data_IF_397261669700
#
_entry.id   IF_397261669700
#
_cell.length_a   1.000
_cell.length_b   1.000
_cell.length_c   1.000
_cell.angle_alpha   90.00
_cell.angle_beta   90.00
_cell.angle_gamma   90.00
#
_symmetry.space_group_name_H-M   'P 1'
#
loop_
_entity.id
_entity.type
_entity.pdbx_description
1 polymer ?
#
# COMPACT_ATOMS: atom_id res chain seq x y z
N UNK A 1 -24.73 10.33 12.39
CA UNK A 1 -23.04 9.87 11.65
C UNK A 1 -22.85 8.90 12.69
N UNK A 2 -22.74 7.56 12.45
CA UNK A 2 -22.32 6.43 13.13
C UNK A 2 -20.66 6.79 13.47
N UNK A 3 -20.01 7.01 14.85
CA UNK A 3 -19.17 6.92 15.00
C UNK A 3 -18.29 5.93 14.87
N UNK A 4 -17.32 5.77 14.17
CA UNK A 4 -16.30 4.90 13.88
C UNK A 4 -15.70 4.46 15.11
N UNK A 5 -15.45 3.14 15.41
CA UNK A 5 -15.29 3.14 17.16
C UNK A 5 -13.58 3.41 16.83
N UNK A 6 -13.19 3.69 18.22
CA UNK A 6 -11.84 4.04 17.96
C UNK A 6 -11.11 2.79 18.41
N UNK A 7 -11.11 1.44 17.47
CA UNK A 7 -10.48 0.05 17.90
C UNK A 7 -9.28 -0.12 17.48
N UNK A 8 -8.14 1.42 16.75
CA UNK A 8 -7.20 0.95 16.66
C UNK A 8 -6.10 2.05 17.76
N UNK A 9 -6.70 2.17 19.02
CA UNK A 9 -6.46 3.50 19.79
C UNK A 9 -5.42 3.04 20.48
N UNK A 10 -3.90 3.53 20.41
CA UNK A 10 -2.70 3.21 20.97
C UNK A 10 -1.76 2.45 20.11
N UNK A 11 -2.17 2.15 18.64
CA UNK A 11 -1.93 1.26 17.63
C UNK A 11 -0.44 2.42 16.59
N UNK A 12 0.26 2.02 16.30
CA UNK A 12 1.51 2.96 15.28
C UNK A 12 1.33 2.19 14.11
N UNK A 13 0.91 3.05 13.19
CA UNK A 13 0.76 2.44 11.57
C UNK A 13 1.93 3.73 10.91
N UNK A 14 3.00 2.70 10.07
CA UNK A 14 3.55 3.02 9.39
C UNK A 14 3.00 2.64 7.74
N UNK A 15 2.92 3.52 6.61
CA UNK A 15 2.30 3.84 5.63
C UNK A 15 3.30 3.93 4.11
N UNK A 16 4.06 3.20 3.73
CA UNK A 16 4.87 3.64 2.85
C UNK A 16 4.17 4.26 1.24
N UNK A 17 4.58 5.58 0.88
CA UNK A 17 3.84 6.28 -0.18
C UNK A 17 2.32 6.87 0.04
N UNK A 18 2.24 7.35 1.26
CA UNK A 18 0.58 7.73 1.67
C UNK A 18 1.03 9.30 1.63
N UNK A 19 1.69 10.20 0.72
CA UNK A 19 1.33 11.36 0.55
C UNK A 19 0.46 11.98 -0.32
N UNK A 20 -0.28 10.78 -1.24
CA UNK A 20 -1.33 10.99 -2.25
C UNK A 20 -1.98 9.64 -2.29
N UNK A 21 -3.11 9.68 -3.21
CA UNK A 21 -3.67 8.33 -3.45
C UNK A 21 -4.49 7.34 -2.56
N UNK A 22 -4.21 6.42 -2.83
CA UNK A 22 -4.60 5.52 -2.06
C UNK A 22 -4.22 4.97 -0.74
N UNK A 23 -2.57 5.40 -0.26
CA UNK A 23 -1.77 5.50 0.96
C UNK A 23 -2.18 6.97 1.85
N UNK A 24 -2.75 7.74 1.04
CA UNK A 24 -3.13 8.88 1.78
C UNK A 24 -5.09 8.59 2.32
N UNK A 25 -5.60 7.65 1.67
CA UNK A 25 -7.18 7.14 2.52
C UNK A 25 -6.65 6.02 3.00
N UNK A 26 -5.76 5.18 3.01
CA UNK A 26 -5.39 4.06 4.32
C UNK A 26 -4.63 5.11 5.58
N UNK A 27 -4.18 6.06 5.08
CA UNK A 27 -3.85 7.02 6.69
C UNK A 27 -5.05 7.33 7.17
N UNK A 28 -5.41 7.51 6.10
CA UNK A 28 -7.03 8.74 6.95
C UNK A 28 -7.53 7.79 7.53
N UNK A 29 -7.87 6.39 7.33
CA UNK A 29 -9.12 5.69 7.59
C UNK A 29 -8.39 4.57 9.15
N UNK A 30 -6.93 4.69 9.17
CA UNK A 30 -6.00 4.47 10.42
C UNK A 30 -6.32 5.17 10.94
N UNK A 31 -6.39 6.66 11.20
CA UNK A 31 -6.22 7.46 12.26
C UNK A 31 -7.40 7.83 12.15
N UNK A 32 -8.56 8.23 11.54
CA UNK A 32 -9.88 7.88 12.31
C UNK A 32 -10.51 6.80 13.35
N UNK A 33 -9.83 5.30 13.26
CA UNK A 33 -9.87 4.73 13.83
C UNK A 33 -9.01 4.72 15.43
N UNK A 34 -8.17 5.61 15.54
CA UNK A 34 -7.18 5.54 16.67
C UNK A 34 -5.88 5.84 16.44
N UNK A 35 -5.57 5.01 15.27
CA UNK A 35 -4.03 4.72 15.36
C UNK A 35 -3.34 5.65 15.51
N UNK A 36 -1.86 6.45 15.65
CA UNK A 36 -0.80 7.08 15.41
C UNK A 36 -0.48 6.73 13.94
N UNK A 37 -0.24 7.92 13.30
CA UNK A 37 0.53 7.41 11.45
C UNK A 37 1.06 8.09 11.47
N UNK A 38 2.50 7.34 10.72
CA UNK A 38 3.84 8.07 9.75
C UNK A 38 3.08 8.58 8.41
N UNK A 39 3.65 9.10 8.03
CA UNK A 39 3.20 9.83 6.59
C UNK A 39 4.35 9.52 5.68
N UNK A 40 4.67 8.66 4.87
CA UNK A 40 5.89 8.61 3.75
C UNK A 40 5.69 9.54 2.58
N UNK A 41 6.59 9.98 2.16
CA UNK A 41 6.88 10.88 1.12
C UNK A 41 8.22 10.25 0.63
N UNK A 42 8.46 10.06 -1.12
CA UNK A 42 9.48 10.11 -1.42
C UNK A 42 10.52 10.92 -1.54
N UNK A 43 9.65 12.59 -1.50
CA UNK A 43 11.07 13.12 -2.48
C UNK A 43 10.77 14.54 -1.83
N UNK A 44 11.64 15.65 -1.74
CA UNK A 44 11.13 17.32 -1.26
C UNK A 44 9.94 17.64 -1.76
N UNK A 45 9.57 17.72 -3.10
CA UNK A 45 8.66 18.18 -3.32
C UNK A 45 7.56 17.57 -2.97
N UNK A 46 7.22 16.41 -2.32
CA UNK A 46 6.22 15.58 -2.39
C UNK A 46 5.79 15.99 -0.59
N UNK A 47 6.56 17.33 0.20
CA UNK A 47 6.43 17.04 1.46
C UNK A 47 4.94 17.96 1.70
N UNK A 48 4.63 18.82 1.01
CA UNK A 48 3.64 19.49 1.10
C UNK A 48 2.22 18.53 0.81
N UNK A 49 2.14 17.80 0.23
CA UNK A 49 1.24 16.95 -0.03
C UNK A 49 1.22 16.29 0.84
N UNK A 50 2.01 15.50 2.01
CA UNK A 50 2.59 14.75 3.50
C UNK A 50 1.45 15.28 4.07
N UNK A 51 2.08 16.75 4.31
CA UNK A 51 1.61 17.50 5.21
C UNK A 51 0.08 18.02 4.82
N UNK A 52 -0.68 18.24 4.02
CA UNK A 52 -1.75 18.35 3.77
C UNK A 52 -2.48 17.11 4.19
N UNK A 53 -2.05 15.84 4.05
CA UNK A 53 -2.86 14.67 4.10
C UNK A 53 -2.68 14.66 6.52
N UNK A 54 -1.61 14.83 6.72
CA UNK A 54 -1.66 15.46 8.22
C UNK A 54 -2.48 15.91 9.15
N UNK A 55 -2.66 17.23 7.73
CA UNK A 55 -4.33 18.49 8.66
C UNK A 55 -5.30 17.97 8.30
N UNK A 56 -5.59 17.07 7.15
CA UNK A 56 -6.78 16.80 7.20
C UNK A 56 -7.08 15.60 8.14
N UNK A 57 -6.03 14.93 9.02
CA UNK A 57 -6.19 14.12 10.00
C UNK A 57 -7.08 14.45 11.10
N UNK A 58 -7.30 16.49 10.92
CA UNK A 58 -7.89 17.11 12.47
C UNK A 58 -6.21 17.07 13.66
N UNK A 59 -6.88 17.84 14.38
CA UNK A 59 -6.52 18.10 15.84
C UNK A 59 -5.91 17.43 16.52
N UNK A 60 -6.41 15.91 16.44
CA UNK A 60 -6.53 15.72 17.77
C UNK A 60 -5.33 13.91 17.28
N UNK A 61 -5.65 13.85 15.88
CA UNK A 61 -4.64 12.64 15.54
C UNK A 61 -3.12 12.94 15.26
N UNK A 62 -2.55 11.46 15.99
CA UNK A 62 -0.65 11.50 16.19
C UNK A 62 -0.52 11.43 14.70
N UNK A 63 0.35 12.21 14.18
CA UNK A 63 0.65 12.23 12.41
C UNK A 63 2.09 12.76 12.27
N UNK A 64 2.93 11.97 12.21
CA UNK A 64 4.43 12.85 11.48
C UNK A 64 4.55 12.63 9.64
N UNK A 65 5.27 13.19 9.35
CA UNK A 65 5.58 12.81 8.10
C UNK A 65 6.89 12.64 7.71
N UNK A 66 7.35 11.70 6.84
CA UNK A 66 9.06 11.57 6.89
C UNK A 66 9.07 11.60 5.41
N UNK A 67 10.29 11.84 5.43
CA UNK A 67 11.21 11.67 3.91
C UNK A 67 11.48 10.34 3.88
N UNK A 68 11.62 9.33 2.56
CA UNK A 68 12.24 8.40 2.51
C UNK A 68 11.28 7.77 1.40
N UNK A 69 12.52 7.77 -0.06
CA UNK A 69 12.23 6.68 -1.26
C UNK A 69 12.71 5.63 -0.95
N UNK A 70 11.59 4.56 -1.30
CA UNK A 70 11.41 3.30 -1.59
C UNK A 70 12.08 2.33 -2.23
N UNK A 71 12.40 3.62 -3.24
CA UNK A 71 13.12 2.78 -4.30
C UNK A 71 14.82 3.01 -4.09
N UNK A 72 15.02 3.17 -3.21
CA UNK A 72 16.75 3.21 -2.44
C UNK A 72 17.09 2.13 -1.24
N UNK A 73 17.98 1.57 -1.39
CA UNK A 73 18.93 0.89 0.12
C UNK A 73 18.15 1.10 0.90
N UNK A 74 18.30 2.97 1.28
CA UNK A 74 18.28 3.20 2.77
C UNK A 74 16.90 3.68 3.57
N UNK A 75 15.83 4.16 2.28
CA UNK A 75 14.79 5.11 2.43
C UNK A 75 13.95 3.76 3.35
N UNK A 76 13.74 2.75 2.83
CA UNK A 76 13.06 1.59 3.82
C UNK A 76 13.40 1.81 5.21
N UNK A 77 14.45 1.67 5.65
CA UNK A 77 15.09 1.81 6.51
C UNK A 77 14.79 3.22 7.42
N UNK A 78 14.95 4.20 6.86
CA UNK A 78 14.58 5.51 7.19
C UNK A 78 13.45 5.66 8.19
N UNK A 79 12.50 5.12 6.67
CA UNK A 79 11.09 4.85 7.31
C UNK A 79 10.66 4.25 9.07
N UNK A 80 11.15 3.24 8.73
CA UNK A 80 10.82 2.31 9.97
C UNK A 80 11.33 3.14 10.96
N UNK A 81 12.98 2.96 10.97
CA UNK A 81 13.61 3.83 12.31
C UNK A 81 12.78 4.68 12.85
N UNK A 82 12.62 5.68 11.94
CA UNK A 82 12.02 7.73 12.63
C UNK A 82 10.42 7.04 12.74
N UNK A 83 9.80 6.41 12.01
CA UNK A 83 8.49 5.80 13.03
C UNK A 83 8.95 5.50 14.45
N UNK A 84 9.75 4.52 14.82
CA UNK A 84 9.92 3.69 15.96
C UNK A 84 10.43 4.77 17.02
N UNK A 85 11.27 5.89 16.24
CA UNK A 85 11.81 6.83 17.34
C UNK A 85 10.55 7.76 17.74
N UNK A 86 9.92 8.37 16.58
CA UNK A 86 8.84 9.26 17.15
C UNK A 86 7.90 8.49 17.69
N UNK A 87 6.77 6.75 17.94
CA UNK A 87 6.53 6.19 18.38
C UNK A 87 6.68 5.46 19.32
N UNK A 88 7.47 4.74 19.64
CA UNK A 88 8.53 4.10 20.42
C UNK A 88 8.25 2.33 19.44
N UNK A 89 7.11 2.14 18.73
CA UNK A 89 7.16 0.52 18.02
C UNK A 89 6.17 1.26 16.69
N UNK A 90 6.00 0.10 15.80
CA UNK A 90 5.28 -0.33 15.02
C UNK A 90 4.47 -1.10 15.33
N UNK A 91 2.97 -0.90 15.00
CA UNK A 91 1.74 -2.56 15.28
C UNK A 91 1.59 -2.73 13.80
N UNK A 92 1.38 -1.62 13.28
CA UNK A 92 0.87 -1.76 11.69
C UNK A 92 1.84 -1.55 10.59
N UNK A 93 2.33 -2.32 9.52
CA UNK A 93 2.53 -1.55 8.50
C UNK A 93 2.11 -2.26 7.59
N UNK A 94 1.94 -0.74 6.93
CA UNK A 94 1.32 -0.98 5.40
C UNK A 94 2.24 -0.60 4.14
N UNK A 95 2.63 -1.40 3.62
CA UNK A 95 3.33 -1.54 2.14
C UNK A 95 2.62 -1.39 1.11
N UNK A 96 2.29 -0.07 0.58
CA UNK A 96 1.86 0.85 -0.11
C UNK A 96 2.30 1.12 -1.19
N UNK A 97 3.62 2.06 -1.24
CA UNK A 97 4.40 2.10 -1.88
C UNK A 97 4.68 1.63 -3.27
N UNK A 98 4.03 2.08 -4.51
CA UNK A 98 4.52 1.78 -5.80
C UNK A 98 3.76 2.21 -7.02
N UNK A 99 4.57 2.21 -7.96
CA UNK A 99 4.31 3.00 -9.31
C UNK A 99 3.91 1.74 -10.28
N UNK A 100 3.36 2.32 -11.55
CA UNK A 100 3.64 1.62 -12.56
C UNK A 100 3.57 2.44 -14.07
N UNK A 101 4.15 1.91 -14.89
CA UNK A 101 4.92 2.58 -16.08
C UNK A 101 4.00 1.49 -17.18
N UNK A 102 2.99 1.52 -17.88
CA UNK A 102 2.55 0.65 -18.97
C UNK A 102 4.10 0.80 -20.11
N UNK A 103 4.62 -0.49 -20.39
CA UNK A 103 5.59 -0.83 -21.59
C UNK A 103 5.80 -2.35 -22.41
N UNK A 104 5.35 -1.90 -23.45
CA UNK A 104 5.34 -3.22 -24.54
C UNK A 104 6.41 -4.34 -24.15
N UNK A 105 6.83 -5.02 -24.20
CA UNK A 105 7.62 -6.08 -24.00
C UNK A 105 8.77 -6.07 -25.23
N UNK A 106 7.96 -5.71 -26.34
CA UNK A 106 8.76 -5.46 -27.26
C UNK A 106 9.10 -3.71 -27.74
N UNK A 107 9.00 -3.02 -27.10
CA UNK A 107 9.56 -1.98 -26.83
C UNK A 107 11.13 -1.39 -27.18
N UNK A 108 11.58 -0.63 -28.57
CA UNK A 108 12.78 -1.16 -28.99
C UNK A 108 14.06 -0.09 -28.37
N UNK A 109 13.51 0.35 -27.27
CA UNK A 109 14.39 1.19 -26.21
C UNK A 109 14.47 0.92 -24.80
N UNK A 110 15.94 0.50 -24.83
CA UNK A 110 16.20 -0.36 -23.86
C UNK A 110 16.84 0.42 -22.71
N UNK A 111 17.03 1.70 -23.31
CA UNK A 111 17.39 2.29 -21.89
C UNK A 111 15.44 2.23 -21.24
N UNK A 112 14.74 2.52 -21.69
CA UNK A 112 13.72 3.05 -21.23
C UNK A 112 13.03 1.92 -20.45
N UNK A 113 13.30 0.46 -21.06
CA UNK A 113 13.33 -0.76 -20.85
C UNK A 113 13.71 -1.15 -19.31
N UNK A 114 15.22 -0.40 -19.18
CA UNK A 114 15.99 -0.69 -18.10
C UNK A 114 15.62 0.07 -17.05
N UNK A 115 15.23 1.70 -17.34
CA UNK A 115 14.25 2.75 -16.46
C UNK A 115 13.35 2.13 -15.78
N UNK A 116 12.02 1.31 -16.50
CA UNK A 116 11.23 1.25 -16.50
C UNK A 116 11.19 -0.16 -15.15
N UNK A 117 12.01 -1.18 -15.12
CA UNK A 117 12.60 -1.82 -14.61
C UNK A 117 13.49 -1.44 -13.71
N UNK A 118 13.98 -0.83 -13.62
CA UNK A 118 15.11 -0.39 -12.40
C UNK A 118 13.76 0.25 -11.27
N UNK A 119 13.09 0.85 -11.97
CA UNK A 119 12.05 2.51 -11.17
C UNK A 119 10.84 1.15 -10.17
N UNK A 120 10.45 0.16 -11.06
CA UNK A 120 9.06 -0.45 -10.48
C UNK A 120 9.84 -1.63 -9.68
N UNK A 121 10.62 -2.25 -9.97
CA UNK A 121 11.22 -3.07 -9.34
C UNK A 121 11.86 -3.10 -8.19
N UNK A 122 12.53 -1.92 -7.88
CA UNK A 122 13.39 -0.98 -6.72
C UNK A 122 12.39 -0.79 -5.84
N UNK A 123 10.93 -0.17 -6.30
CA UNK A 123 9.64 0.32 -5.33
C UNK A 123 9.28 -0.51 -5.39
N UNK A 124 8.32 -1.14 -5.80
CA UNK A 124 7.53 -2.16 -5.80
C UNK A 124 7.93 -3.48 -5.04
N UNK A 125 9.16 -3.89 -5.64
CA UNK A 125 9.76 -5.27 -5.14
C UNK A 125 10.31 -5.22 -4.02
N UNK A 126 11.55 -4.20 -4.12
CA UNK A 126 12.62 -4.67 -2.92
C UNK A 126 12.12 -3.67 -1.92
N UNK A 127 11.70 -2.20 -2.37
CA UNK A 127 11.26 -1.42 -1.25
C UNK A 127 10.31 -2.09 -0.27
N UNK A 128 9.47 -2.93 -0.88
CA UNK A 128 8.32 -3.51 0.15
C UNK A 128 9.27 -4.91 1.38
N UNK A 129 10.09 -5.24 0.35
CA UNK A 129 11.00 -6.06 0.81
C UNK A 129 11.70 -5.71 2.31
N UNK A 130 12.91 -4.41 1.79
CA UNK A 130 13.49 -3.82 2.94
C UNK A 130 12.77 -3.46 3.68
N UNK A 131 11.39 -2.34 3.72
CA UNK A 131 10.60 -1.67 4.78
C UNK A 131 10.15 -3.04 5.26
N UNK A 132 9.49 -3.94 5.30
CA UNK A 132 9.19 -4.89 5.83
C UNK A 132 10.57 -5.75 6.83
N UNK A 133 11.89 -6.09 6.31
CA UNK A 133 12.81 -6.49 7.17
C UNK A 133 13.06 -5.31 8.00
N UNK A 134 12.94 -4.12 7.62
CA UNK A 134 13.72 -2.94 8.45
C UNK A 134 12.58 -3.01 10.20
N UNK A 135 11.18 -2.79 9.53
CA UNK A 135 10.11 -2.93 10.63
C UNK A 135 10.15 -4.32 11.61
N UNK A 136 10.87 -5.51 11.61
CA UNK A 136 10.88 -6.69 11.77
C UNK A 136 11.05 -6.12 13.72
N UNK A 137 12.39 -5.37 13.35
CA UNK A 137 12.59 -5.18 15.01
C UNK A 137 12.01 -4.26 15.86
N UNK A 138 11.25 -3.33 15.09
CA UNK A 138 10.25 -2.33 15.63
C UNK A 138 8.66 -2.64 16.42
N UNK A 139 8.04 -3.92 15.62
CA UNK A 139 6.84 -4.91 15.71
C UNK A 139 7.18 -4.91 17.04
N UNK A 140 5.48 -4.49 17.81
CA UNK A 140 4.85 -4.77 18.59
C UNK A 140 4.88 -6.02 19.12
N UNK A 141 5.15 -6.74 20.42
CA UNK A 141 4.87 -8.23 20.34
C UNK A 141 3.65 -8.48 20.41
N UNK A 142 2.87 -9.61 19.81
CA UNK A 142 2.13 -10.50 19.72
C UNK A 142 0.95 -9.67 18.88
N UNK A 143 0.97 -8.39 18.56
CA UNK A 143 -0.50 -8.33 17.83
C UNK A 143 0.29 -7.06 16.71
N UNK A 144 0.83 -7.34 16.08
CA UNK A 144 1.29 -6.20 15.11
C UNK A 144 0.47 -7.13 13.62
N UNK A 145 0.22 -6.10 12.50
CA UNK A 145 0.09 -6.54 11.51
C UNK A 145 0.31 -5.85 10.56
N UNK A 146 0.98 -6.91 9.30
CA UNK A 146 1.40 -6.23 7.93
C UNK A 146 0.53 -6.95 6.63
N UNK A 147 0.37 -5.34 5.93
CA UNK A 147 -0.60 -5.82 5.16
C UNK A 147 -0.03 -5.29 3.62
N UNK A 148 0.32 -5.94 2.99
CA UNK A 148 0.89 -5.45 1.46
C UNK A 148 0.00 -5.07 0.28
N UNK A 149 0.37 -3.60 -0.23
CA UNK A 149 -0.94 -3.41 -1.02
C UNK A 149 -0.28 -4.18 -2.55
N UNK A 150 -0.89 -5.04 -3.15
CA UNK A 150 -0.83 -5.74 -4.41
C UNK A 150 -1.97 -5.05 -5.29
N UNK A 151 -1.96 -5.76 -6.47
CA UNK A 151 -2.59 -5.59 -7.25
C UNK A 151 -3.93 -7.00 -8.09
N UNK A 152 -4.88 -6.65 -8.20
CA UNK A 152 -5.37 -7.78 -9.92
C UNK A 152 -4.39 -7.93 -10.65
N UNK A 153 -3.71 -7.36 -11.06
CA UNK A 153 -2.95 -7.61 -12.54
C UNK A 153 -2.03 -8.24 -12.13
N UNK A 154 -1.25 -8.62 -11.07
CA UNK A 154 -0.83 -9.83 -10.38
C UNK A 154 -1.51 -11.32 -11.12
N UNK A 155 -2.63 -11.55 -11.19
CA UNK A 155 -3.42 -12.85 -11.31
C UNK A 155 -4.04 -12.67 -12.34
N UNK A 156 -4.88 -11.26 -13.35
CA UNK A 156 -5.12 -10.89 -14.43
C UNK A 156 -4.50 -10.16 -14.81
N UNK A 157 -3.15 -10.34 -15.68
CA UNK A 157 -2.23 -9.35 -16.62
C UNK A 157 -3.28 -9.05 -17.55
N UNK A 158 -2.92 -7.34 -17.93
CA UNK A 158 -3.53 -6.82 -18.89
C UNK A 158 -1.83 -6.75 -20.19
N UNK A 159 -2.24 -6.12 -21.58
CA UNK A 159 -1.12 -6.03 -22.18
C UNK A 159 -0.01 -4.87 -21.33
N UNK A 160 1.49 -4.51 -21.88
CA UNK A 160 2.08 -3.36 -21.44
C UNK A 160 2.10 -3.65 -19.87
N UNK A 161 1.91 -4.74 -19.14
CA UNK A 161 1.82 -4.90 -17.82
C UNK A 161 3.28 -5.32 -17.05
N UNK A 162 3.87 -6.17 -18.20
CA UNK A 162 5.07 -7.52 -17.57
C UNK A 162 5.57 -7.25 -16.22
N UNK A 163 6.47 -5.92 -16.11
CA UNK A 163 7.21 -5.50 -15.23
C UNK A 163 6.37 -5.12 -14.03
N UNK A 164 5.34 -4.28 -14.20
CA UNK A 164 4.68 -3.93 -13.02
C UNK A 164 3.81 -5.41 -12.50
N UNK A 165 3.09 -6.11 -13.29
CA UNK A 165 2.37 -7.40 -13.17
C UNK A 165 3.25 -8.30 -12.15
N UNK A 166 4.67 -8.68 -12.87
CA UNK A 166 5.74 -9.01 -11.94
C UNK A 166 6.17 -8.87 -10.75
N UNK A 167 6.26 -7.25 -10.31
CA UNK A 167 6.50 -6.46 -9.12
C UNK A 167 5.36 -6.90 -8.33
N UNK A 168 4.20 -6.57 -8.79
CA UNK A 168 2.61 -7.08 -7.71
C UNK A 168 2.58 -8.60 -7.19
N UNK A 169 3.17 -9.42 -8.10
CA UNK A 169 3.55 -11.41 -7.97
C UNK A 169 4.14 -11.12 -7.19
N UNK A 170 5.87 -10.68 -6.77
CA UNK A 170 6.50 -10.92 -6.27
C UNK A 170 5.73 -10.19 -4.45
N UNK A 171 5.14 -9.43 -4.67
CA UNK A 171 4.06 -8.55 -3.36
C UNK A 171 3.04 -9.90 -3.03
N UNK A 172 2.58 -10.32 -4.16
CA UNK A 172 1.43 -11.74 -3.62
C UNK A 172 2.40 -12.72 -2.99
N UNK A 173 3.71 -13.27 -3.79
CA UNK A 173 4.56 -14.25 -3.08
C UNK A 173 5.04 -13.76 -1.32
N UNK A 174 5.05 -12.27 -1.48
CA UNK A 174 6.07 -12.09 -0.20
C UNK A 174 4.90 -12.11 1.35
N UNK A 175 3.87 -12.16 0.55
CA UNK A 175 2.47 -12.56 1.89
C UNK A 175 2.58 -13.42 2.09
N UNK A 176 2.48 -14.57 0.88
CA UNK A 176 2.67 -15.96 1.57
C UNK A 176 3.37 -16.86 2.01
N UNK A 177 4.53 -15.72 1.51
CA UNK A 177 5.77 -16.59 2.34
C UNK A 177 6.26 -15.83 3.85
N UNK A 178 5.46 -14.96 3.97
CA UNK A 178 6.29 -13.76 5.60
C UNK A 178 4.50 -14.69 6.13
N UNK A 179 4.05 -14.62 6.01
CA UNK A 179 2.14 -15.23 6.29
C UNK A 179 2.74 -16.39 7.37
N UNK A 180 3.48 -17.47 6.99
CA UNK A 180 4.36 -18.71 7.08
C UNK A 180 5.64 -18.40 8.06
N UNK A 181 6.78 -17.52 7.52
CA UNK A 181 7.52 -17.20 8.10
C UNK A 181 7.77 -16.32 9.60
N UNK A 182 6.79 -15.39 9.64
CA UNK A 182 7.08 -14.03 10.47
C UNK A 182 6.21 -14.77 11.66
N UNK A 183 4.48 -14.84 12.05
CA UNK A 183 4.05 -15.06 12.65
C UNK A 183 3.78 -15.67 14.15
N UNK A 184 5.13 -16.74 14.38
CA UNK A 184 5.27 -17.61 15.30
C UNK A 184 6.83 -16.46 15.84
N UNK A 185 7.19 -15.69 15.29
CA UNK A 185 8.53 -14.65 15.66
C UNK A 185 8.43 -13.85 15.83
N UNK A 186 7.29 -13.27 15.18
CA UNK A 186 6.70 -11.54 15.64
C UNK A 186 5.74 -11.41 16.53
N UNK A 187 4.92 -12.36 16.11
CA UNK A 187 3.59 -12.26 17.27
C UNK A 187 2.57 -11.21 16.25
N UNK A 188 2.58 -11.63 14.43
CA UNK A 188 2.19 -10.89 13.41
C UNK A 188 1.19 -12.01 12.26
N UNK A 189 -0.03 -11.08 12.07
CA UNK A 189 -0.46 -11.30 10.95
C UNK A 189 -0.29 -10.96 9.30
N UNK A 190 -0.05 -11.63 8.27
CA UNK A 190 0.61 -11.24 6.73
C UNK A 190 -0.45 -10.93 6.19
N UNK A 191 -1.59 -9.91 5.23
CA UNK A 191 -2.10 -10.36 4.12
C UNK A 191 -1.75 -9.32 3.14
N UNK A 192 -2.09 -9.68 1.90
CA UNK A 192 -2.59 -8.93 0.65
C UNK A 192 -3.76 -8.19 0.51
N UNK A 193 -3.72 -6.80 0.20
CA UNK A 193 -5.30 -5.92 -0.63
C UNK A 193 -5.12 -6.07 -2.16
N UNK A 194 -5.48 -6.85 -2.86
CA UNK A 194 -6.02 -7.02 -4.63
C UNK A 194 -6.52 -5.69 -5.01
N UNK A 195 -6.14 -4.47 -4.67
CA UNK A 195 -7.27 -3.76 -5.64
C UNK A 195 -7.26 -3.79 -7.34
N UNK A 196 -8.88 -3.61 -7.60
CA UNK A 196 -8.83 -3.43 -9.24
C UNK A 196 -8.67 -1.79 -9.88
N UNK A 197 -9.08 -1.32 -10.85
CA UNK A 197 -8.95 0.27 -10.60
C UNK A 197 -9.13 1.31 -9.59
N UNK A 198 -8.77 2.04 -9.04
CA UNK A 198 -9.01 2.93 -7.98
C UNK A 198 -9.20 4.23 -8.26
N UNK A 199 -10.26 5.15 -8.31
CA UNK A 199 -10.03 6.50 -8.62
C UNK A 199 -9.40 7.53 -7.89
N UNK A 200 -8.35 6.97 -8.08
CA UNK A 200 -7.23 8.52 -7.28
C UNK A 200 -6.73 9.62 -8.26
N UNK A 201 -6.02 10.26 -7.38
CA UNK A 201 -5.30 11.71 -8.20
C UNK A 201 -4.82 11.24 -9.14
N UNK A 202 -3.95 10.24 -8.90
CA UNK A 202 -2.88 9.42 -10.19
C UNK A 202 -3.16 9.23 -11.48
N UNK A 203 -4.83 8.49 -11.29
CA UNK A 203 -5.63 7.99 -11.93
C UNK A 203 -6.04 8.63 -13.08
N UNK A 204 -6.84 9.77 -12.33
CA UNK A 204 -7.66 11.59 -12.78
C UNK A 204 -6.16 12.64 -14.24
N UNK A 205 -5.44 12.12 -13.21
CA UNK A 205 -4.21 12.72 -14.19
C UNK A 205 -4.04 12.06 -14.99
N UNK A 206 -4.13 10.51 -15.39
CA UNK A 206 -3.15 9.59 -16.09
C UNK A 206 -3.49 10.40 -18.13
N UNK A 207 -2.67 9.78 -18.43
CA UNK A 207 -3.33 10.20 -20.06
C UNK A 207 -4.69 9.28 -20.78
N UNK A 208 -5.59 10.26 -20.66
CA UNK A 208 -6.68 10.07 -21.47
C UNK A 208 -6.80 8.41 -22.12
N UNK A 209 -5.94 8.09 -23.13
CA UNK A 209 -5.61 6.61 -24.04
C UNK A 209 -5.65 5.80 -22.84
N UNK A 210 -4.85 5.56 -21.92
CA UNK A 210 -4.61 4.42 -20.54
C UNK A 210 -5.73 4.62 -20.17
N UNK A 211 -6.77 5.77 -19.32
CA UNK A 211 -8.35 5.31 -18.88
C UNK A 211 -8.73 4.86 -19.98
N UNK A 212 -8.87 5.30 -21.26
CA UNK A 212 -9.73 4.31 -22.36
C UNK A 212 -9.20 2.74 -22.25
N UNK A 213 -8.48 3.03 -22.59
CA UNK A 213 -8.13 1.63 -22.71
C UNK A 213 -8.14 0.37 -20.81
N UNK A 214 -8.84 1.35 -20.03
CA UNK A 214 -8.92 0.36 -18.78
C UNK A 214 -10.58 0.76 -18.85
N UNK A 215 -11.28 1.38 -19.14
CA UNK A 215 -12.92 1.81 -19.70
C UNK A 215 -13.34 0.60 -19.72
N UNK A 216 -13.31 -0.85 -20.23
CA UNK A 216 -14.38 -1.97 -20.87
C UNK A 216 -13.96 -2.43 -19.52
N UNK A 217 -12.89 -2.44 -18.51
CA UNK A 217 -12.79 -3.61 -17.11
C UNK A 217 -13.27 -2.56 -16.76
N UNK A 218 -13.55 -1.63 -16.40
CA UNK A 218 -14.58 -0.89 -15.30
C UNK A 218 -15.90 -0.75 -15.50
N UNK A 219 -16.46 -0.82 -17.00
CA UNK A 219 -17.98 -1.38 -17.54
C UNK A 219 -18.52 -3.18 -16.97
N UNK A 220 -17.42 -3.39 -17.18
CA UNK A 220 -17.50 -4.65 -16.85
C UNK A 220 -17.55 -4.94 -15.28
N UNK A 221 -17.48 -4.33 -14.36
CA UNK A 221 -17.35 -4.36 -12.98
C UNK A 221 -18.73 -5.04 -12.77
N UNK A 222 -19.24 -6.09 -11.68
CA UNK A 222 -20.33 -6.89 -11.25
C UNK A 222 -21.15 -5.79 -10.51
N UNK A 223 -20.73 -5.28 -9.22
CA UNK A 223 -20.87 -4.59 -8.26
C UNK A 223 -21.50 -3.33 -8.77
N UNK A 224 -20.77 -2.08 -9.79
CA UNK A 224 -21.28 -0.93 -10.07
C UNK A 224 -20.24 -0.75 -11.53
N UNK A 225 -20.42 -0.19 -12.58
CA UNK A 225 -19.80 0.24 -14.13
C UNK A 225 -18.76 1.35 -13.60
N UNK A 226 -17.97 1.25 -12.36
CA UNK A 226 -17.35 2.41 -11.56
C UNK A 226 -15.75 2.15 -11.52
N UNK A 227 -15.06 3.03 -10.82
CA UNK A 227 -13.76 2.55 -10.48
C UNK A 227 -14.07 2.36 -8.76
N UNK A 228 -13.45 1.98 -8.11
CA UNK A 228 -13.19 1.53 -6.51
C UNK A 228 -12.49 3.20 -5.96
N UNK A 229 -13.72 3.32 -5.05
CA UNK A 229 -13.42 4.71 -4.45
C UNK A 229 -11.31 4.45 -3.28
N UNK A 230 -10.53 5.22 -3.56
CA UNK A 230 -9.50 5.04 -1.98
C UNK A 230 -9.88 4.45 -0.74
N UNK A 231 -11.22 4.57 -0.59
CA UNK A 231 -11.55 4.77 0.96
C UNK A 231 -12.72 3.34 1.01
N UNK A 232 -13.32 2.96 -0.16
CA UNK A 232 -13.61 1.42 -0.03
C UNK A 232 -12.63 0.17 0.22
N UNK A 233 -11.01 0.81 -0.63
CA UNK A 233 -9.83 -0.07 -0.33
C UNK A 233 -9.34 0.34 1.18
N UNK A 234 -9.19 1.73 1.30
CA UNK A 234 -9.09 1.22 2.89
C UNK A 234 -9.36 0.82 4.06
N UNK A 235 -10.77 0.95 3.57
CA UNK A 235 -11.51 -0.41 4.83
C UNK A 235 -11.24 -1.22 4.94
N UNK A 236 -10.84 -1.69 3.63
CA UNK A 236 -10.47 -3.41 3.81
C UNK A 236 -9.04 -3.57 4.53
N UNK A 237 -7.96 -2.58 4.02
CA UNK A 237 -6.83 -2.43 4.61
C UNK A 237 -7.18 -2.40 6.66
N UNK A 238 -7.74 -1.78 7.04
CA UNK A 238 -7.69 -0.96 8.30
C UNK A 238 -9.08 -2.75 9.05
N UNK A 239 -10.00 -2.88 8.17
CA UNK A 239 -10.25 -4.23 8.92
C UNK A 239 -9.22 -5.55 8.98
N UNK A 240 -8.84 -5.41 8.22
CA UNK A 240 -7.12 -6.83 8.75
C UNK A 240 -6.31 -5.90 9.40
N UNK A 241 -6.54 -4.47 10.21
CA UNK A 241 -5.69 -3.99 11.04
C UNK A 241 -6.46 -4.03 12.61
N UNK A 242 -7.75 -4.82 12.61
CA UNK A 242 -8.37 -5.11 13.66
C UNK A 242 -7.80 -6.50 14.67
N UNK A 243 -8.67 -6.07 15.87
CA UNK A 243 -7.85 -7.12 16.63
C UNK A 243 -8.89 -8.45 16.35
N UNK A 244 -9.82 -8.73 16.09
CA UNK A 244 -11.07 -9.50 15.31
C UNK A 244 -10.47 -9.80 14.63
N UNK A 245 -9.82 -9.54 13.49
CA UNK A 245 -8.56 -10.07 12.54
C UNK A 245 -7.47 -11.18 12.75
N UNK A 246 -7.59 -11.30 13.93
CA UNK A 246 -6.31 -12.10 14.35
C UNK A 246 -6.13 -13.41 14.19
N UNK A 247 -6.82 -13.81 12.82
CA UNK A 247 -6.93 -15.39 12.37
C UNK A 247 -7.10 -15.50 11.42
N UNK A 248 -6.66 -14.08 10.03
CA UNK A 248 -6.48 -13.62 9.11
C UNK A 248 -5.34 -13.89 8.84
N UNK A 249 -4.75 -14.85 8.13
CA UNK A 249 -3.40 -14.56 7.76
C UNK A 249 -2.79 -15.42 5.97
N UNK A 250 -1.84 -14.79 5.39
CA UNK A 250 -1.87 -15.18 4.00
C UNK A 250 -2.81 -15.01 3.10
N UNK A 251 -3.77 -13.83 3.50
CA UNK A 251 -4.91 -13.91 2.56
C UNK A 251 -4.26 -12.94 1.34
N UNK A 252 -5.18 -12.91 0.31
CA UNK A 252 -4.67 -11.86 -0.92
C UNK A 252 -6.01 -11.34 -1.67
N UNK A 253 -6.46 -10.74 -0.86
CA UNK A 253 -8.13 -9.95 -0.78
C UNK A 253 -8.47 -9.34 -1.83
N UNK A 254 -9.11 -9.65 -2.73
CA UNK A 254 -9.49 -8.46 -4.13
C UNK A 254 -10.15 -8.22 -3.61
N UNK A 255 -9.98 -6.31 -3.69
CA UNK A 255 -10.87 -5.37 -3.46
C UNK A 255 -11.13 -4.68 -5.10
N UNK A 256 -12.12 -5.47 -5.92
CA UNK A 256 -12.40 -5.19 -7.22
C UNK A 256 -14.11 -4.91 -7.58
N UNK A 257 -14.95 -4.95 -6.70
CA UNK A 257 -15.99 -5.03 -6.83
C UNK A 257 -16.64 -5.64 -8.01
N UNK A 258 -16.31 -7.43 -7.81
CA UNK A 258 -16.21 -8.86 -8.71
C UNK A 258 -15.65 -8.76 -9.90
N UNK A 259 -15.11 -8.08 -10.08
CA UNK A 259 -14.21 -7.67 -11.27
C UNK A 259 -13.07 -8.54 -11.47
N UNK A 260 -12.71 -9.06 -10.06
CA UNK A 260 -11.33 -10.09 -9.80
C UNK A 260 -12.06 -11.12 -8.66
N UNK A 261 -11.55 -12.60 -9.26
CA UNK A 261 -12.34 -13.59 -8.43
C UNK A 261 -11.23 -14.34 -8.25
N UNK A 262 -10.07 -14.65 -7.13
CA UNK A 262 -9.45 -15.72 -7.10
C UNK A 262 -9.51 -16.90 -6.38
#
# INVERSE_FOLDING_TARGET
MTTLSRSLTGKVAVVSGSSVGLGAAIVQELAQRGASVAINYPYPSEKANAENVAKRLGPNAKAITIEADMSTLEGPRVLADKTAEAFGKIDILVNCAGINRPMSLDDPDEAKIESSWRDIVHTNGRGTFLLTRAALKHLSNGESRIINIGSGVSRAPGPDSSIYAGSKGMTECYTQCWAVELPKKYGCTVNGVAPGVVGTETFYAAPQSLRDSLQPLIDATPVAPRVATPAEVAWTVAMLCEKEAAWLNGLYIPVAGGGLIF
#
